data_IF_833740664068
#
_entry.id   IF_833740664068
#
_cell.length_a   1.000
_cell.length_b   1.000
_cell.length_c   1.000
_cell.angle_alpha   90.00
_cell.angle_beta   90.00
_cell.angle_gamma   90.00
#
_symmetry.space_group_name_H-M   'P 1'
#
loop_
_entity.id
_entity.type
_entity.pdbx_description
1 polymer ?
#
# COMPACT_ATOMS: atom_id res chain seq x y z
N UNK A 1 39.14 -48.22 -29.73
CA UNK A 1 38.03 -48.70 -28.77
C UNK A 1 38.45 -48.06 -27.47
N UNK A 2 37.71 -46.86 -27.12
CA UNK A 2 37.60 -46.12 -25.69
C UNK A 2 35.84 -45.62 -25.39
N UNK A 3 35.02 -46.44 -24.43
CA UNK A 3 34.23 -45.94 -24.06
C UNK A 3 34.20 -44.93 -23.10
N UNK A 4 32.80 -44.16 -22.91
CA UNK A 4 31.86 -43.91 -21.68
C UNK A 4 33.23 -42.47 -20.94
N UNK A 5 31.50 -41.25 -21.02
CA UNK A 5 31.31 -40.99 -19.93
C UNK A 5 30.52 -39.92 -20.46
N UNK A 6 29.04 -40.59 -20.70
CA UNK A 6 27.91 -39.62 -20.54
C UNK A 6 27.74 -39.04 -19.14
N UNK A 7 27.84 -37.96 -18.83
CA UNK A 7 27.89 -36.91 -17.47
C UNK A 7 26.30 -37.05 -17.83
N UNK A 8 25.46 -38.01 -16.86
CA UNK A 8 24.55 -37.95 -15.97
C UNK A 8 23.95 -36.50 -15.81
N UNK A 9 23.35 -35.80 -16.30
CA UNK A 9 22.74 -34.43 -15.81
C UNK A 9 21.25 -34.93 -15.21
N UNK A 10 21.55 -35.92 -14.48
CA UNK A 10 20.55 -36.45 -13.78
C UNK A 10 19.67 -35.57 -12.73
N UNK A 11 18.62 -35.51 -13.08
CA UNK A 11 17.36 -35.26 -11.83
C UNK A 11 18.10 -34.28 -10.64
N UNK A 12 17.98 -32.83 -10.53
CA UNK A 12 17.74 -31.77 -9.93
C UNK A 12 16.10 -31.25 -9.98
N UNK A 13 15.52 -32.31 -10.70
CA UNK A 13 14.10 -31.87 -10.87
C UNK A 13 13.58 -32.90 -9.45
N UNK A 14 14.03 -32.49 -7.94
CA UNK A 14 13.79 -33.36 -6.84
C UNK A 14 12.66 -32.87 -6.26
N UNK A 15 11.49 -33.69 -6.78
CA UNK A 15 10.62 -34.74 -5.88
C UNK A 15 10.44 -33.68 -4.25
N UNK A 16 10.33 -32.33 -4.31
CA UNK A 16 8.99 -31.98 -3.19
C UNK A 16 8.04 -32.02 -4.12
N UNK A 17 7.13 -34.02 -3.45
CA UNK A 17 6.08 -33.73 -2.91
C UNK A 17 4.91 -32.70 -4.09
N UNK A 18 4.75 -32.43 -4.72
CA UNK A 18 3.53 -31.76 -5.74
C UNK A 18 2.75 -32.75 -4.69
N UNK A 19 2.19 -32.07 -4.12
CA UNK A 19 0.74 -32.28 -3.05
C UNK A 19 0.07 -31.62 -4.24
N UNK A 20 -0.52 -32.63 -4.70
CA UNK A 20 -2.08 -31.99 -5.46
C UNK A 20 -2.83 -31.06 -4.91
N UNK A 21 -1.78 -29.72 -4.36
CA UNK A 21 -2.97 -28.80 -4.15
C UNK A 21 -3.37 -28.65 -5.61
N UNK A 22 -4.38 -28.97 -5.60
CA UNK A 22 -5.24 -28.61 -6.80
C UNK A 22 -5.71 -26.89 -6.85
N UNK A 23 -4.44 -26.35 -7.29
CA UNK A 23 -4.53 -24.99 -8.15
C UNK A 23 -6.41 -24.42 -8.48
N UNK A 24 -7.09 -24.57 -7.52
CA UNK A 24 -7.97 -23.80 -8.23
C UNK A 24 -7.87 -22.17 -8.12
N UNK A 25 -8.07 -22.14 -9.94
CA UNK A 25 -8.05 -21.17 -10.52
C UNK A 25 -9.25 -20.67 -11.23
N UNK A 26 -10.07 -19.60 -11.07
CA UNK A 26 -11.03 -19.04 -11.92
C UNK A 26 -11.01 -19.59 -13.34
N UNK A 27 -9.86 -19.31 -13.85
CA UNK A 27 -9.75 -19.77 -15.19
C UNK A 27 -9.55 -21.46 -15.47
N UNK A 28 -9.07 -21.94 -14.77
CA UNK A 28 -9.36 -23.68 -14.44
C UNK A 28 -10.46 -23.97 -14.10
N UNK A 29 -11.90 -22.90 -13.60
CA UNK A 29 -12.97 -23.69 -13.04
C UNK A 29 -13.50 -22.62 -14.43
N UNK A 30 -13.42 -21.96 -15.30
CA UNK A 30 -14.01 -21.71 -16.30
C UNK A 30 -15.14 -20.72 -16.04
N UNK A 31 -14.70 -19.88 -14.65
CA UNK A 31 -15.65 -18.85 -14.54
C UNK A 31 -15.26 -17.50 -15.01
N UNK A 32 -16.03 -16.85 -15.19
CA UNK A 32 -16.02 -15.24 -15.37
C UNK A 32 -14.87 -14.48 -14.92
N UNK A 33 -14.01 -13.98 -15.48
CA UNK A 33 -13.39 -12.41 -15.12
C UNK A 33 -13.72 -12.18 -14.12
N UNK A 34 -13.01 -11.98 -13.18
CA UNK A 34 -13.42 -10.79 -11.89
C UNK A 34 -13.66 -8.94 -12.34
N UNK A 35 -14.82 -9.12 -11.80
CA UNK A 35 -15.62 -7.62 -11.43
C UNK A 35 -14.70 -6.82 -11.48
N UNK A 36 -14.55 -5.55 -11.96
CA UNK A 36 -13.33 -4.62 -11.18
C UNK A 36 -14.39 -3.39 -11.36
N UNK A 37 -13.98 -2.01 -10.46
CA UNK A 37 -14.48 -0.62 -10.53
C UNK A 37 -13.58 0.01 -11.85
N UNK A 38 -14.66 0.54 -12.69
CA UNK A 38 -13.85 1.07 -13.77
C UNK A 38 -13.05 2.52 -13.62
N UNK A 39 -12.09 2.80 -14.29
CA UNK A 39 -11.01 3.43 -14.25
C UNK A 39 -11.58 5.31 -13.36
N UNK A 40 -12.98 5.66 -13.93
CA UNK A 40 -13.27 6.65 -13.49
C UNK A 40 -13.27 6.62 -12.37
N UNK A 41 -14.53 5.69 -11.76
CA UNK A 41 -14.50 5.24 -10.55
C UNK A 41 -13.40 5.49 -9.73
N UNK A 42 -12.36 4.26 -9.90
CA UNK A 42 -10.94 4.84 -8.86
C UNK A 42 -10.41 6.10 -9.26
N UNK A 43 -10.21 6.63 -9.98
CA UNK A 43 -9.81 7.81 -10.23
C UNK A 43 -10.54 9.01 -8.80
N UNK A 44 -11.78 8.45 -9.46
CA UNK A 44 -12.69 9.69 -8.19
C UNK A 44 -12.69 9.43 -7.08
N UNK A 45 -12.11 7.87 -6.63
CA UNK A 45 -12.35 7.69 -5.22
C UNK A 45 -10.93 8.45 -4.29
N UNK A 46 -9.85 7.98 -5.31
CA UNK A 46 -8.62 8.54 -5.02
C UNK A 46 -8.68 9.76 -5.05
N UNK A 47 -9.20 11.12 -6.18
CA UNK A 47 -9.38 12.22 -5.35
C UNK A 47 -10.19 12.68 -4.53
N UNK A 48 -11.11 11.95 -4.28
CA UNK A 48 -11.61 12.62 -2.96
C UNK A 48 -11.22 11.82 -1.37
N UNK A 49 -10.30 10.60 -1.69
CA UNK A 49 -9.55 10.30 -0.48
C UNK A 49 -8.34 11.00 -0.25
N UNK A 50 -7.35 11.90 -1.39
CA UNK A 50 -6.43 12.68 -1.37
C UNK A 50 -7.07 14.06 -0.97
N UNK A 51 -8.35 14.54 -1.50
CA UNK A 51 -8.71 15.37 -0.59
C UNK A 51 -9.05 15.60 0.79
N UNK A 52 -9.88 14.37 1.36
CA UNK A 52 -9.60 14.46 2.83
C UNK A 52 -8.62 14.64 3.57
N UNK A 53 -7.86 13.35 2.76
CA UNK A 53 -6.17 13.83 3.81
C UNK A 53 -5.40 14.98 3.67
N UNK A 54 -5.68 15.59 2.64
CA UNK A 54 -5.11 17.31 2.01
C UNK A 54 -6.03 18.29 3.12
N UNK A 55 -6.84 18.23 3.60
CA UNK A 55 -8.00 18.83 4.55
C UNK A 55 -7.42 17.91 5.96
N UNK A 56 -7.37 17.24 6.13
CA UNK A 56 -7.30 16.49 7.74
C UNK A 56 -5.29 17.10 8.17
N UNK A 57 -4.69 17.36 7.02
CA UNK A 57 -3.26 17.33 7.38
C UNK A 57 -3.51 19.44 7.47
N UNK A 58 -3.88 19.56 7.06
CA UNK A 58 -4.72 21.54 7.13
C UNK A 58 -4.84 21.75 8.45
N UNK A 59 -6.15 21.20 8.73
CA UNK A 59 -6.23 21.49 10.05
C UNK A 59 -5.27 20.80 11.01
N UNK A 60 -4.42 19.99 11.20
CA UNK A 60 -3.60 19.35 12.13
C UNK A 60 -2.17 20.59 12.32
N UNK A 61 -1.95 21.14 10.77
CA UNK A 61 -1.24 22.37 10.45
C UNK A 61 -1.31 23.58 11.61
N UNK A 62 -3.20 24.06 11.37
CA UNK A 62 -3.61 25.15 12.37
C UNK A 62 -3.52 25.09 13.77
N UNK A 63 -3.72 23.38 14.22
CA UNK A 63 -4.36 23.09 15.22
C UNK A 63 -2.86 23.30 16.23
N UNK A 64 -1.70 22.21 15.47
CA UNK A 64 -0.12 22.54 16.04
C UNK A 64 0.33 23.60 15.98
N UNK A 65 0.13 24.56 15.34
CA UNK A 65 0.38 25.93 15.59
C UNK A 65 -0.39 27.07 16.03
N UNK A 66 -1.65 27.04 16.44
CA UNK A 66 -2.31 27.48 17.56
C UNK A 66 -1.90 26.92 19.21
N UNK A 67 -1.32 25.89 19.66
CA UNK A 67 -0.65 25.19 20.67
C UNK A 67 0.83 25.88 20.36
N UNK A 68 1.51 26.05 19.71
CA UNK A 68 2.55 26.25 19.88
C UNK A 68 2.97 27.89 19.65
N UNK A 69 1.96 28.68 20.08
CA UNK A 69 1.80 30.15 19.84
C UNK A 69 1.77 30.21 21.65
N UNK A 70 3.21 31.06 21.75
CA UNK A 70 2.97 31.19 23.22
C UNK A 70 2.05 32.20 23.39
N UNK A 71 1.66 32.35 24.89
CA UNK A 71 -0.09 32.86 25.99
C UNK A 71 0.59 34.69 25.14
N UNK A 72 -0.03 34.87 24.43
CA UNK A 72 0.43 36.41 24.63
C UNK A 72 0.59 37.43 25.90
N UNK A 73 1.90 37.88 26.16
CA UNK A 73 1.85 38.37 27.51
C UNK A 73 0.95 39.73 27.61
N UNK A 74 0.43 39.53 28.94
CA UNK A 74 -0.68 40.77 29.43
C UNK A 74 -0.25 41.98 28.98
N UNK A 75 -0.76 42.66 28.81
CA UNK A 75 -0.12 44.15 29.02
C UNK A 75 -0.24 44.81 29.80
N UNK A 76 1.45 45.03 30.27
CA UNK A 76 1.68 45.76 31.48
C UNK A 76 1.17 46.91 31.28
N UNK A 77 0.11 47.27 32.23
CA UNK A 77 -0.14 48.50 32.37
C UNK A 77 0.90 49.39 33.14
N UNK A 78 1.75 50.05 32.79
CA UNK A 78 2.46 51.13 33.23
C UNK A 78 1.81 52.31 33.63
N UNK A 79 1.33 52.02 35.12
CA UNK A 79 1.07 53.05 35.58
C UNK A 79 1.93 53.95 36.02
N UNK A 80 2.07 55.05 35.68
CA UNK A 80 3.17 56.02 36.14
C UNK A 80 2.25 57.32 36.95
N UNK A 81 2.13 57.30 38.01
CA UNK A 81 1.49 58.14 38.93
C UNK A 81 2.74 59.02 39.65
#
# INVERSE_FOLDING_TARGET
MAKSKKDMRDTSREGREREEATRSSRRAEGLPPEEHASLEEVVRAARKAGAAKRKAAREEKKRSLSQDQPAAKPPVQDDAH
#
